data_IF_587803842671
#
_entry.id   IF_587803842671
#
_cell.length_a   1.000
_cell.length_b   1.000
_cell.length_c   1.000
_cell.angle_alpha   90.00
_cell.angle_beta   90.00
_cell.angle_gamma   90.00
#
_symmetry.space_group_name_H-M   'P 1'
#
loop_
_entity.id
_entity.type
_entity.pdbx_description
1 polymer ?
#
# COMPACT_ATOMS: atom_id res chain seq x y z
N UNK A 1 -8.50 59.85 -19.15
CA UNK A 1 -9.12 60.24 -17.91
C UNK A 1 -7.92 59.82 -17.09
N UNK A 2 -7.01 61.31 -16.40
CA UNK A 2 -5.92 61.09 -15.60
C UNK A 2 -5.79 60.23 -14.82
N UNK A 3 -4.69 59.89 -13.90
CA UNK A 3 -3.20 60.48 -14.11
C UNK A 3 -2.77 59.45 -12.99
N UNK A 4 -1.47 58.88 -13.45
CA UNK A 4 0.39 58.80 -12.84
C UNK A 4 0.46 58.36 -11.06
N UNK A 5 1.00 57.67 -10.82
CA UNK A 5 2.37 57.71 -11.22
C UNK A 5 3.12 57.08 -9.44
N UNK A 6 4.36 56.42 -9.70
CA UNK A 6 4.88 55.96 -8.29
C UNK A 6 6.16 57.17 -8.06
N UNK A 7 7.12 57.30 -7.22
CA UNK A 7 7.68 56.16 -6.66
C UNK A 7 8.54 56.18 -5.31
N UNK A 8 8.84 55.32 -4.41
CA UNK A 8 9.75 54.87 -3.38
C UNK A 8 10.62 55.82 -2.52
N UNK A 9 10.32 55.45 -1.37
CA UNK A 9 11.70 55.68 -0.61
C UNK A 9 11.97 56.32 0.40
N UNK A 10 12.34 55.99 2.00
CA UNK A 10 13.55 56.58 2.64
C UNK A 10 12.96 55.97 4.83
N UNK A 11 14.61 55.07 4.39
CA UNK A 11 15.00 54.67 5.86
C UNK A 11 15.29 55.56 6.86
N UNK A 12 15.06 55.54 8.02
CA UNK A 12 15.83 55.78 8.89
C UNK A 12 16.10 55.17 10.49
N UNK A 13 16.73 54.45 10.85
CA UNK A 13 16.74 54.06 12.21
C UNK A 13 16.98 54.97 13.11
N UNK A 14 15.99 54.82 14.27
CA UNK A 14 16.90 55.41 16.02
C UNK A 14 16.31 54.22 16.99
N UNK A 15 18.11 53.77 17.53
CA UNK A 15 17.94 52.99 18.63
C UNK A 15 17.23 53.76 19.85
N UNK A 16 16.36 53.57 20.81
CA UNK A 16 17.04 54.28 22.49
C UNK A 16 16.55 52.93 23.03
N UNK A 17 17.26 52.49 24.10
CA UNK A 17 17.11 51.71 25.33
C UNK A 17 16.26 52.03 26.34
N UNK A 18 15.87 51.24 27.24
CA UNK A 18 14.89 51.20 28.22
C UNK A 18 14.03 50.40 28.74
N UNK A 19 14.52 49.59 29.43
CA UNK A 19 14.17 48.52 30.58
C UNK A 19 14.27 48.96 31.72
N UNK A 20 13.71 48.32 33.00
CA UNK A 20 12.49 47.62 33.47
C UNK A 20 11.29 48.11 34.07
N UNK A 21 10.04 47.71 33.99
CA UNK A 21 9.56 47.26 35.43
C UNK A 21 8.33 46.07 35.21
N UNK A 22 8.24 45.03 35.90
CA UNK A 22 7.25 44.14 35.99
C UNK A 22 6.35 44.84 37.67
N UNK A 23 5.56 44.35 37.90
CA UNK A 23 5.10 43.15 38.56
C UNK A 23 3.76 42.56 38.14
N UNK A 24 3.50 41.65 38.07
CA UNK A 24 2.64 40.32 39.19
C UNK A 24 1.49 39.74 38.19
N UNK A 25 1.74 38.34 38.21
CA UNK A 25 0.15 37.71 39.09
C UNK A 25 -0.53 36.62 38.49
N UNK A 26 0.14 35.84 37.85
CA UNK A 26 -0.80 34.65 37.64
C UNK A 26 -0.30 33.40 36.70
N UNK A 27 -0.44 32.55 38.14
CA UNK A 27 -0.09 31.09 37.57
C UNK A 27 -0.97 30.16 37.58
N UNK A 28 -1.02 29.47 36.55
CA UNK A 28 -1.78 28.56 35.73
C UNK A 28 -0.96 26.75 36.28
N UNK A 29 -2.28 26.57 37.13
CA UNK A 29 -1.82 25.35 37.29
C UNK A 29 -1.91 24.07 36.06
N UNK A 30 -1.00 23.50 35.80
CA UNK A 30 -1.28 22.21 34.60
C UNK A 30 -1.50 21.32 34.97
N UNK A 31 -2.96 20.50 34.59
CA UNK A 31 -3.47 19.42 34.87
C UNK A 31 -3.17 18.58 34.05
N UNK A 32 -2.53 17.56 34.32
CA UNK A 32 -1.49 16.41 33.36
C UNK A 32 -2.90 15.56 32.85
N UNK A 33 -2.74 14.52 31.49
CA UNK A 33 -4.11 13.67 30.95
C UNK A 33 -4.15 13.00 32.23
N UNK A 34 -5.30 12.60 31.95
CA UNK A 34 -6.25 11.30 33.03
C UNK A 34 -5.99 10.07 31.96
N UNK A 35 -5.46 9.19 32.37
CA UNK A 35 -5.58 8.06 31.99
C UNK A 35 -6.77 7.12 32.10
N UNK A 36 -7.70 6.73 31.52
CA UNK A 36 -8.95 6.08 30.68
C UNK A 36 -8.34 4.68 30.71
N UNK A 37 -8.33 3.66 31.44
CA UNK A 37 -8.63 2.42 31.33
C UNK A 37 -9.95 1.98 30.39
N UNK A 38 -9.60 1.40 29.54
CA UNK A 38 -10.90 0.22 28.64
C UNK A 38 -10.86 -0.71 30.11
N UNK A 39 -12.41 -1.38 29.83
CA UNK A 39 -12.30 -2.18 30.19
C UNK A 39 -11.95 -3.47 29.19
N UNK A 40 -11.72 -5.02 29.93
CA UNK A 40 -11.12 -6.25 29.34
C UNK A 40 -12.50 -6.79 28.91
N UNK A 41 -11.72 -7.24 27.53
CA UNK A 41 -13.23 -7.36 26.66
C UNK A 41 -12.68 -8.96 26.64
N UNK A 42 -13.46 -10.09 27.30
CA UNK A 42 -12.99 -11.51 27.08
C UNK A 42 -13.36 -11.76 26.33
N UNK A 43 -13.05 -12.76 25.20
CA UNK A 43 -14.04 -12.96 24.07
C UNK A 43 -14.42 -14.45 24.41
N UNK A 44 -16.08 -14.10 24.15
CA UNK A 44 -17.04 -15.02 24.70
C UNK A 44 -17.37 -16.38 23.42
N UNK A 45 -17.14 -17.72 23.25
CA UNK A 45 -17.01 -18.14 22.33
C UNK A 45 -18.29 -18.48 22.59
N UNK A 46 -19.16 -18.20 21.32
CA UNK A 46 -20.78 -19.03 21.09
C UNK A 46 -20.61 -20.31 19.81
N UNK A 47 -20.59 -21.42 20.29
CA UNK A 47 -20.73 -22.27 18.99
C UNK A 47 -22.57 -22.23 19.07
N UNK A 48 -22.88 -22.76 18.00
CA UNK A 48 -24.23 -22.63 17.79
C UNK A 48 -24.57 -23.51 16.27
N UNK A 49 -25.64 -24.37 15.95
CA UNK A 49 -25.25 -25.76 14.99
C UNK A 49 -25.54 -25.68 14.04
N UNK A 50 -25.23 -25.84 12.96
CA UNK A 50 -25.06 -26.56 11.48
C UNK A 50 -26.82 -26.86 11.29
N UNK A 51 -27.43 -26.07 10.40
CA UNK A 51 -28.82 -25.89 10.15
C UNK A 51 -27.92 -26.19 8.61
N UNK A 52 -28.96 -27.46 7.95
CA UNK A 52 -27.92 -27.86 6.36
C UNK A 52 -29.84 -26.92 5.31
N UNK A 53 -28.96 -26.82 4.06
CA UNK A 53 -29.94 -26.57 2.66
C UNK A 53 -30.10 -25.34 2.07
N UNK A 54 -30.34 -25.28 0.93
CA UNK A 54 -30.76 -25.96 -0.35
C UNK A 54 -30.27 -24.97 -1.17
N UNK A 55 -29.27 -26.10 -2.36
CA UNK A 55 -29.67 -26.35 -3.72
C UNK A 55 -28.65 -27.53 -4.39
N UNK A 56 -29.48 -28.36 -4.44
CA UNK A 56 -29.13 -29.66 -5.85
C UNK A 56 -29.38 -28.69 -6.82
N UNK A 57 -29.39 -29.17 -8.02
CA UNK A 57 -28.48 -30.99 -8.29
C UNK A 57 -28.46 -30.93 -9.82
N UNK A 58 -27.08 -31.50 -10.19
CA UNK A 58 -27.35 -32.26 -11.39
C UNK A 58 -25.49 -33.11 -11.35
N UNK A 59 -25.54 -34.33 -12.27
CA UNK A 59 -23.97 -34.71 -12.16
C UNK A 59 -24.02 -35.70 -13.26
N UNK A 60 -22.75 -35.69 -14.11
CA UNK A 60 -22.77 -37.25 -14.73
C UNK A 60 -21.12 -37.25 -14.60
N UNK A 61 -20.97 -38.68 -14.61
CA UNK A 61 -19.63 -39.23 -14.04
C UNK A 61 -18.68 -39.95 -15.16
N UNK A 62 -17.08 -39.99 -14.73
CA UNK A 62 -16.90 -40.97 -15.70
C UNK A 62 -15.77 -41.27 -14.53
N UNK A 63 -16.10 -42.35 -13.79
CA UNK A 63 -14.28 -42.87 -13.42
C UNK A 63 -13.91 -44.01 -14.47
N UNK A 64 -12.70 -44.01 -14.42
CA UNK A 64 -11.81 -45.28 -15.02
C UNK A 64 -10.11 -45.01 -13.82
N UNK A 65 -10.22 -46.29 -13.52
CA UNK A 65 -9.00 -46.72 -12.61
C UNK A 65 -7.93 -48.30 -12.99
N UNK A 66 -6.89 -47.76 -13.25
CA UNK A 66 -5.42 -48.44 -12.64
C UNK A 66 -5.40 -50.04 -13.56
N UNK A 67 -4.08 -50.37 -13.52
CA UNK A 67 -3.10 -50.88 -13.20
C UNK A 67 -1.61 -50.43 -13.44
N UNK A 68 -0.84 -50.27 -12.01
CA UNK A 68 0.86 -50.42 -12.29
C UNK A 68 1.49 -51.28 -12.70
N UNK A 69 2.83 -50.72 -12.73
CA UNK A 69 4.18 -51.61 -13.04
C UNK A 69 5.09 -50.33 -13.12
N UNK A 70 5.95 -50.05 -12.27
CA UNK A 70 6.91 -51.44 -11.61
C UNK A 70 8.81 -50.86 -12.24
N UNK A 71 9.57 -50.34 -11.34
CA UNK A 71 10.86 -50.68 -11.10
C UNK A 71 11.67 -49.20 -10.58
N UNK A 72 12.25 -49.57 -9.34
CA UNK A 72 12.88 -48.69 -8.55
C UNK A 72 14.42 -48.61 -9.45
N UNK A 73 15.73 -47.78 -9.49
CA UNK A 73 16.81 -47.34 -8.81
C UNK A 73 17.58 -46.65 -9.34
N UNK A 74 18.45 -45.68 -8.68
CA UNK A 74 19.63 -45.19 -8.98
C UNK A 74 18.95 -43.80 -8.61
N UNK A 75 19.49 -42.39 -7.94
CA UNK A 75 20.21 -41.96 -7.59
C UNK A 75 21.40 -41.02 -8.44
N UNK A 76 21.00 -39.83 -9.29
CA UNK A 76 21.63 -38.89 -9.74
C UNK A 76 21.05 -37.43 -9.70
N UNK A 77 21.76 -36.68 -8.74
CA UNK A 77 21.36 -35.26 -8.19
C UNK A 77 20.29 -34.36 -8.88
N UNK A 78 18.96 -34.40 -7.98
CA UNK A 78 18.23 -33.14 -8.45
C UNK A 78 19.45 -31.83 -8.30
N UNK A 79 19.87 -31.45 -9.84
CA UNK A 79 20.05 -30.00 -10.10
C UNK A 79 18.63 -29.45 -10.03
N UNK A 80 18.81 -28.41 -8.89
CA UNK A 80 17.50 -27.68 -8.82
C UNK A 80 16.89 -27.35 -10.44
N UNK A 81 15.75 -27.31 -11.10
CA UNK A 81 15.50 -26.65 -11.82
C UNK A 81 15.54 -25.35 -11.96
N UNK A 82 16.18 -24.35 -13.24
CA UNK A 82 16.12 -23.03 -12.80
C UNK A 82 14.60 -22.65 -12.73
N UNK A 83 14.08 -21.55 -11.83
CA UNK A 83 12.89 -21.03 -11.23
C UNK A 83 12.78 -20.53 -12.39
N UNK A 84 11.68 -20.60 -13.01
CA UNK A 84 10.66 -20.28 -13.85
C UNK A 84 10.23 -18.47 -12.49
N UNK A 85 10.42 -18.07 -12.40
CA UNK A 85 10.08 -16.41 -11.91
C UNK A 85 9.18 -16.02 -12.95
N UNK A 86 7.33 -15.91 -12.37
CA UNK A 86 6.46 -15.22 -13.37
C UNK A 86 6.85 -13.74 -13.14
N UNK A 87 6.86 -13.33 -14.32
CA UNK A 87 7.02 -11.75 -14.91
C UNK A 87 6.08 -10.57 -14.05
N UNK A 88 4.87 -10.57 -14.04
CA UNK A 88 3.83 -9.85 -13.58
C UNK A 88 3.64 -9.81 -12.35
N UNK A 89 4.38 -8.45 -12.07
CA UNK A 89 4.07 -7.59 -10.60
C UNK A 89 4.06 -6.24 -10.82
N UNK A 90 2.34 -6.27 -11.14
CA UNK A 90 1.77 -4.87 -11.80
C UNK A 90 1.44 -3.94 -10.20
N UNK A 91 1.46 -3.75 -9.13
CA UNK A 91 1.89 -2.80 -8.46
C UNK A 91 2.61 -2.88 -7.35
N UNK A 92 3.12 -2.20 -6.29
CA UNK A 92 3.08 -2.64 -4.70
C UNK A 92 1.25 -3.42 -4.55
N UNK A 93 1.70 -4.26 -3.57
CA UNK A 93 0.77 -5.57 -2.94
C UNK A 93 -0.03 -6.85 -4.29
N UNK A 94 1.21 -6.30 -5.20
CA UNK A 94 0.94 -7.44 -6.51
C UNK A 94 0.09 -7.39 -7.56
N UNK A 95 -1.04 -7.24 -7.08
CA UNK A 95 -2.65 -7.25 -7.71
C UNK A 95 -3.36 -6.59 -7.16
N UNK A 96 -4.60 -6.13 -7.96
CA UNK A 96 -5.71 -5.38 -7.88
C UNK A 96 -6.67 -5.75 -6.22
N UNK A 97 -5.80 -7.21 -5.98
CA UNK A 97 -6.87 -7.43 -4.42
C UNK A 97 -5.39 -7.06 -3.24
N UNK A 98 -4.36 -6.56 -3.68
CA UNK A 98 -3.83 -5.77 -2.38
C UNK A 98 -3.50 -7.05 -1.89
N UNK A 99 -2.85 -7.85 -2.78
CA UNK A 99 -2.24 -9.78 -1.92
C UNK A 99 -1.17 -9.24 -1.51
N UNK A 100 0.18 -8.68 -2.56
CA UNK A 100 1.43 -9.20 -2.09
C UNK A 100 2.22 -9.75 -2.45
N UNK A 101 2.05 -10.66 -2.94
CA UNK A 101 1.96 -12.25 -3.23
C UNK A 101 1.91 -12.26 -4.99
N UNK A 102 3.22 -13.19 -6.04
CA UNK A 102 3.13 -14.29 -6.61
C UNK A 102 1.70 -14.99 -6.63
N UNK A 103 1.42 -15.53 -7.91
CA UNK A 103 0.29 -16.49 -7.86
C UNK A 103 0.81 -17.91 -7.61
N UNK A 104 0.12 -18.46 -6.47
CA UNK A 104 0.45 -20.01 -5.80
C UNK A 104 1.75 -19.90 -4.83
N UNK A 105 2.40 -18.52 -4.18
CA UNK A 105 3.00 -18.54 -2.74
C UNK A 105 2.78 -18.32 -1.58
N UNK A 106 2.48 -19.29 -0.97
CA UNK A 106 2.26 -19.18 0.89
C UNK A 106 3.57 -18.41 1.21
N UNK A 107 3.50 -17.32 2.12
CA UNK A 107 4.68 -17.34 3.00
C UNK A 107 4.60 -18.08 3.88
N UNK A 108 5.38 -17.69 5.34
CA UNK A 108 6.18 -18.35 5.98
C UNK A 108 4.80 -18.70 7.25
N UNK A 109 4.98 -19.77 7.75
CA UNK A 109 3.99 -20.96 8.48
C UNK A 109 4.79 -20.94 10.22
N UNK A 110 5.51 -20.43 10.02
CA UNK A 110 6.00 -20.28 11.79
C UNK A 110 7.42 -19.36 11.57
N UNK A 111 8.02 -18.34 12.61
CA UNK A 111 8.55 -17.70 12.46
C UNK A 111 9.50 -17.39 12.04
N UNK A 112 10.06 -17.29 10.89
CA UNK A 112 10.95 -17.28 9.98
C UNK A 112 12.30 -16.61 10.65
N UNK A 113 13.39 -16.77 9.91
CA UNK A 113 14.87 -16.29 10.18
C UNK A 113 15.58 -15.99 8.95
N UNK A 114 15.97 -14.34 9.35
CA UNK A 114 16.36 -13.22 8.75
C UNK A 114 17.43 -14.20 7.50
N UNK A 115 16.94 -14.36 6.34
CA UNK A 115 18.43 -14.75 5.04
C UNK A 115 19.31 -13.95 4.99
N UNK A 116 19.10 -12.88 4.62
CA UNK A 116 20.16 -11.46 4.53
C UNK A 116 19.64 -10.61 4.72
N UNK A 117 20.12 -9.64 5.06
CA UNK A 117 19.40 -8.24 4.90
C UNK A 117 20.84 -7.02 5.13
N UNK A 118 20.51 -6.40 3.63
CA UNK A 118 21.23 -5.15 2.77
C UNK A 118 20.84 -3.56 3.30
N UNK A 119 21.77 -2.73 3.58
CA UNK A 119 21.73 -1.37 4.11
C UNK A 119 21.05 -0.87 2.69
N UNK A 120 19.99 -0.40 2.45
CA UNK A 120 20.04 0.86 1.35
C UNK A 120 19.82 1.92 1.65
N UNK A 121 19.73 2.92 0.12
CA UNK A 121 20.02 4.20 0.94
C UNK A 121 18.33 4.73 0.97
N UNK A 122 17.82 5.04 1.95
CA UNK A 122 16.53 5.66 2.57
C UNK A 122 16.23 6.72 3.28
N UNK A 123 15.08 7.37 2.89
CA UNK A 123 14.91 8.80 3.64
C UNK A 123 14.43 8.32 4.88
N UNK A 124 15.19 9.14 5.74
CA UNK A 124 14.84 9.23 7.19
C UNK A 124 13.25 9.60 7.50
N UNK A 125 12.37 8.71 7.84
CA UNK A 125 11.05 8.56 7.98
C UNK A 125 9.97 8.95 6.93
N UNK A 126 11.03 8.16 5.72
CA UNK A 126 9.73 7.14 4.45
C UNK A 126 9.59 6.31 5.17
N UNK A 127 8.55 5.62 3.83
CA UNK A 127 8.35 4.35 3.96
C UNK A 127 8.56 3.77 2.74
N UNK A 128 9.49 3.33 2.35
CA UNK A 128 9.61 2.60 0.98
C UNK A 128 8.97 1.64 0.84
N UNK A 129 8.79 1.28 -0.47
CA UNK A 129 8.32 0.42 -1.45
C UNK A 129 9.26 -0.85 -1.63
N UNK A 130 8.58 -1.69 -2.16
CA UNK A 130 9.05 -3.25 -1.95
C UNK A 130 8.52 -4.09 -3.27
N UNK A 131 9.31 -4.69 -4.32
CA UNK A 131 8.78 -5.21 -5.30
C UNK A 131 9.55 -6.01 -5.69
N UNK A 132 8.93 -7.23 -6.09
CA UNK A 132 10.19 -8.74 -6.41
C UNK A 132 9.56 -9.14 -8.12
N UNK A 133 10.45 -8.99 -8.78
CA UNK A 133 10.38 -9.59 -10.21
C UNK A 133 11.92 -10.29 -10.73
N UNK A 134 11.46 -11.37 -11.33
CA UNK A 134 12.97 -11.92 -12.15
C UNK A 134 14.06 -11.86 -10.87
N UNK A 135 13.96 -12.70 -10.03
CA UNK A 135 14.77 -12.57 -9.15
C UNK A 135 15.70 -11.36 -8.71
N UNK A 136 14.95 -10.47 -8.57
CA UNK A 136 15.30 -9.20 -8.62
C UNK A 136 14.34 -8.73 -7.44
N UNK A 137 15.40 -8.02 -6.20
CA UNK A 137 14.56 -6.74 -4.95
C UNK A 137 14.18 -5.42 -6.14
N UNK A 138 13.55 -5.14 -5.69
CA UNK A 138 13.51 -3.42 -5.79
C UNK A 138 12.91 -2.47 -5.36
N UNK A 139 13.69 -1.88 -4.48
CA UNK A 139 13.61 -0.66 -3.21
C UNK A 139 13.42 0.69 -3.81
N UNK A 140 11.79 1.40 -3.68
CA UNK A 140 12.43 3.23 -3.78
C UNK A 140 11.93 3.24 -2.71
N UNK A 141 13.21 4.59 -2.56
CA UNK A 141 13.05 5.55 -1.23
C UNK A 141 13.12 6.86 -1.76
N UNK A 142 12.20 7.25 -2.01
CA UNK A 142 12.25 9.19 -2.05
C UNK A 142 13.15 8.95 -3.16
N UNK A 143 14.11 9.54 -3.50
CA UNK A 143 14.46 9.87 -5.08
C UNK A 143 15.57 8.75 -5.44
N UNK A 144 15.29 7.44 -5.13
CA UNK A 144 16.60 6.35 -5.06
C UNK A 144 15.70 5.40 -4.99
N UNK A 145 16.57 4.43 -6.29
CA UNK A 145 15.68 3.11 -6.22
C UNK A 145 17.05 2.17 -6.31
N UNK A 146 17.27 1.17 -5.55
CA UNK A 146 17.95 -0.39 -5.31
C UNK A 146 17.13 -1.52 -5.88
N UNK A 147 18.40 -1.69 -6.55
CA UNK A 147 17.75 -3.49 -6.97
C UNK A 147 18.82 -4.05 -6.59
N UNK A 148 18.32 -5.86 -6.05
CA UNK A 148 19.13 -6.44 -4.95
C UNK A 148 18.79 -7.59 -5.64
N UNK A 149 19.56 -8.50 -5.45
CA UNK A 149 19.29 -10.09 -5.78
C UNK A 149 18.77 -10.57 -4.78
N UNK A 150 17.84 -11.04 -5.18
CA UNK A 150 16.67 -11.64 -4.10
C UNK A 150 17.20 -13.13 -3.26
N UNK A 151 18.15 -13.54 -3.86
CA UNK A 151 18.63 -14.80 -3.57
C UNK A 151 19.48 -14.77 -1.99
N UNK A 152 20.72 -13.37 -2.54
CA UNK A 152 21.65 -12.87 -1.40
C UNK A 152 21.70 -12.07 -0.97
N UNK A 153 20.49 -10.91 -1.31
CA UNK A 153 20.73 -9.27 -1.45
C UNK A 153 21.92 -8.69 -1.43
N UNK A 154 22.88 -9.12 -2.75
CA UNK A 154 23.96 -8.20 -3.08
C UNK A 154 22.95 -7.38 -4.33
N UNK A 155 23.70 -6.09 -3.70
CA UNK A 155 23.34 -5.05 -4.80
C UNK A 155 23.77 -5.10 -6.10
N UNK A 156 22.76 -4.98 -6.96
CA UNK A 156 22.85 -5.01 -8.42
C UNK A 156 23.23 -3.63 -8.88
N UNK A 157 22.41 -2.52 -8.58
CA UNK A 157 22.94 -1.38 -8.75
C UNK A 157 21.37 -0.84 -7.79
N UNK A 158 22.10 0.95 -8.16
CA UNK A 158 21.44 2.09 -7.26
C UNK A 158 21.22 3.14 -8.00
N UNK A 159 20.36 3.57 -8.66
CA UNK A 159 19.92 4.90 -9.64
C UNK A 159 19.00 5.88 -8.71
N UNK A 160 19.96 7.35 -8.67
CA UNK A 160 18.71 8.42 -8.19
C UNK A 160 18.45 8.98 -9.43
N UNK A 161 17.20 9.13 -9.53
CA UNK A 161 15.67 9.16 -10.67
C UNK A 161 15.62 10.89 -10.50
N UNK A 162 15.70 11.22 -9.31
CA UNK A 162 15.75 13.09 -9.66
C UNK A 162 17.03 13.55 -8.65
N UNK A 163 17.53 15.22 -8.70
CA UNK A 163 18.40 15.51 -7.77
C UNK A 163 17.17 16.17 -6.60
N UNK A 164 16.60 16.44 -6.61
CA UNK A 164 15.35 16.64 -5.74
C UNK A 164 15.73 16.12 -4.39
N UNK A 165 16.06 16.83 -3.17
CA UNK A 165 15.69 15.84 -1.70
C UNK A 165 14.73 16.73 -1.17
N UNK A 166 13.53 15.86 -0.93
CA UNK A 166 12.40 16.71 -0.63
C UNK A 166 12.08 17.59 -0.46
N UNK A 167 11.56 18.67 -0.44
CA UNK A 167 11.56 20.69 -0.28
C UNK A 167 11.32 20.37 1.32
N UNK A 168 11.22 19.49 1.95
CA UNK A 168 10.50 20.06 3.76
C UNK A 168 10.79 19.20 4.17
N UNK A 169 11.64 18.88 5.38
CA UNK A 169 12.08 17.58 6.53
C UNK A 169 10.63 17.36 7.24
N UNK A 170 9.51 17.16 6.77
CA UNK A 170 7.78 16.58 6.88
C UNK A 170 7.96 15.09 6.71
N UNK A 171 7.51 14.62 8.14
CA UNK A 171 7.24 13.16 8.41
C UNK A 171 6.03 12.77 7.56
N UNK A 172 6.57 11.25 6.61
CA UNK A 172 6.11 10.21 6.37
C UNK A 172 5.38 9.99 4.89
N UNK A 173 6.36 10.22 4.00
CA UNK A 173 5.81 9.65 2.47
C UNK A 173 6.00 8.49 2.06
N UNK A 174 5.07 7.83 1.23
CA UNK A 174 5.15 6.43 1.06
C UNK A 174 5.89 6.67 -0.08
N UNK A 175 6.91 5.78 -0.65
CA UNK A 175 7.41 5.85 -1.70
C UNK A 175 6.69 4.72 -2.61
N UNK A 176 6.45 4.81 -3.97
CA UNK A 176 6.04 3.82 -5.13
C UNK A 176 6.15 3.53 -6.17
N UNK A 177 5.90 1.94 -5.64
CA UNK A 177 6.96 0.95 -6.92
C UNK A 177 5.95 0.19 -7.62
N UNK A 178 6.11 0.12 -9.03
CA UNK A 178 5.53 -1.10 -9.94
C UNK A 178 6.20 -1.83 -10.76
N UNK A 179 6.28 -2.57 -11.38
CA UNK A 179 6.67 -3.35 -12.40
C UNK A 179 6.17 -3.88 -13.41
N UNK A 180 6.79 -3.55 -14.91
CA UNK A 180 5.78 -4.09 -15.65
C UNK A 180 6.48 -5.42 -16.54
N UNK A 181 6.32 -5.72 -17.71
CA UNK A 181 7.65 -7.02 -18.85
C UNK A 181 9.10 -6.29 -18.13
N UNK A 182 8.88 -5.23 -19.19
CA UNK A 182 10.38 -4.64 -19.17
C UNK A 182 10.88 -3.58 -17.99
N UNK A 183 10.34 -2.94 -17.45
CA UNK A 183 10.13 -1.49 -16.34
C UNK A 183 9.77 -1.67 -15.42
N UNK A 184 10.74 -1.10 -14.56
CA UNK A 184 10.00 -0.62 -12.90
C UNK A 184 10.01 1.10 -13.36
N UNK A 185 8.46 0.72 -12.59
CA UNK A 185 7.97 2.35 -12.46
C UNK A 185 7.99 3.01 -10.91
N UNK A 186 8.54 3.90 -10.90
CA UNK A 186 8.74 4.94 -9.24
C UNK A 186 7.84 5.71 -9.57
N UNK A 187 7.48 6.21 -8.44
CA UNK A 187 6.62 7.65 -8.21
C UNK A 187 7.28 8.70 -7.28
N UNK A 188 7.78 9.58 -7.61
CA UNK A 188 7.99 10.97 -6.69
C UNK A 188 7.46 11.93 -6.66
N UNK A 189 8.02 13.12 -6.03
CA UNK A 189 7.66 14.48 -5.87
C UNK A 189 7.62 14.77 -7.14
N UNK A 190 8.84 14.85 -8.36
CA UNK A 190 9.19 15.18 -9.57
C UNK A 190 8.35 14.70 -10.92
N UNK A 191 7.38 13.23 -10.18
CA UNK A 191 6.83 12.60 -11.06
C UNK A 191 7.00 11.47 -10.85
N UNK A 192 6.60 10.64 -12.21
CA UNK A 192 6.72 9.45 -12.93
C UNK A 192 8.01 9.28 -13.47
N UNK A 193 8.78 7.81 -13.02
CA UNK A 193 9.98 7.44 -14.03
C UNK A 193 9.93 5.96 -14.71
N UNK A 194 10.34 5.56 -15.48
CA UNK A 194 10.27 4.29 -15.95
C UNK A 194 11.93 3.81 -16.18
N UNK A 195 12.49 2.47 -15.30
CA UNK A 195 13.48 2.45 -15.62
C UNK A 195 14.27 1.18 -16.09
N UNK A 196 14.82 0.92 -17.08
CA UNK A 196 15.42 -0.65 -17.66
C UNK A 196 15.55 -0.76 -16.01
N UNK A 197 15.66 -2.70 -16.18
CA UNK A 197 15.74 -3.87 -15.33
C UNK A 197 17.56 -3.31 -14.68
N UNK A 198 18.03 -2.56 -15.50
CA UNK A 198 19.40 -2.27 -15.57
C UNK A 198 19.78 -1.49 -14.58
N UNK A 199 18.70 -0.39 -14.34
CA UNK A 199 18.30 0.88 -13.74
C UNK A 199 18.75 2.05 -14.31
N UNK A 200 18.89 1.79 -16.18
CA UNK A 200 18.90 3.10 -16.76
C UNK A 200 17.46 3.98 -16.77
N UNK A 201 17.23 5.28 -16.08
CA UNK A 201 16.05 5.72 -16.72
C UNK A 201 15.72 6.34 -18.18
N UNK A 202 14.76 5.52 -18.82
CA UNK A 202 13.83 5.70 -20.18
C UNK A 202 13.65 6.75 -20.49
N UNK A 203 12.24 7.31 -19.08
CA UNK A 203 11.43 8.21 -19.91
C UNK A 203 10.80 8.47 -18.14
N UNK A 204 10.67 10.01 -18.40
CA UNK A 204 9.90 10.73 -17.21
C UNK A 204 8.75 11.60 -17.52
N UNK A 205 7.92 11.41 -16.54
CA UNK A 205 6.54 12.26 -16.70
C UNK A 205 6.96 13.24 -15.55
N UNK A 206 7.51 14.57 -16.05
CA UNK A 206 7.75 15.85 -14.34
C UNK A 206 6.14 16.41 -14.55
N UNK A 207 5.91 16.06 -13.14
CA UNK A 207 4.50 16.97 -12.28
C UNK A 207 4.90 18.02 -11.60
N UNK A 208 4.27 19.49 -12.60
CA UNK A 208 4.60 21.12 -12.19
C UNK A 208 4.62 21.06 -10.55
N UNK A 209 5.32 21.27 -9.91
CA UNK A 209 4.96 21.79 -8.43
C UNK A 209 5.41 23.03 -8.03
N UNK A 210 4.48 24.01 -8.08
CA UNK A 210 4.46 25.43 -7.52
C UNK A 210 5.05 25.57 -6.36
N UNK A 211 4.60 24.90 -5.64
CA UNK A 211 4.90 24.58 -3.93
C UNK A 211 5.55 23.58 -3.59
N UNK A 212 6.72 23.41 -3.79
CA UNK A 212 7.92 22.22 -3.43
C UNK A 212 7.27 21.69 -2.36
N UNK A 213 7.08 20.12 -2.76
CA UNK A 213 6.00 19.17 -1.93
C UNK A 213 4.49 19.16 -2.04
N UNK A 214 4.54 19.64 -2.49
CA UNK A 214 2.37 19.61 -2.83
C UNK A 214 2.39 19.05 -3.84
N UNK A 215 2.80 18.41 -4.65
CA UNK A 215 2.60 18.13 -6.07
C UNK A 215 3.40 16.81 -6.36
N UNK A 216 3.04 15.55 -6.84
CA UNK A 216 3.51 14.80 -7.14
C UNK A 216 2.97 13.18 -6.90
N UNK A 217 3.49 11.88 -7.36
CA UNK A 217 3.37 11.01 -7.52
C UNK A 217 3.10 9.68 -6.33
N UNK A 218 2.53 10.26 -5.26
CA UNK A 218 2.75 9.77 -3.98
C UNK A 218 2.45 8.31 -3.23
N UNK A 219 1.57 7.59 -4.51
CA UNK A 219 1.14 6.54 -4.46
C UNK A 219 1.36 5.37 -5.70
N UNK A 220 1.52 4.30 -5.74
CA UNK A 220 2.30 3.20 -6.47
C UNK A 220 1.38 2.79 -7.86
N UNK A 221 2.39 2.99 -8.63
CA UNK A 221 1.31 2.83 -9.94
C UNK A 221 0.92 1.85 -10.19
N UNK A 222 -0.07 1.42 -11.20
CA UNK A 222 -0.91 0.18 -11.46
C UNK A 222 -0.22 0.04 -13.18
N UNK A 223 0.24 -0.98 -12.92
CA UNK A 223 0.97 -1.61 -14.85
C UNK A 223 -0.47 -2.29 -15.10
N UNK A 224 -0.67 -2.36 -16.23
CA UNK A 224 -1.59 -3.66 -16.68
C UNK A 224 -2.00 -3.47 -17.98
N UNK A 225 -1.80 -4.17 -18.71
CA UNK A 225 -2.07 -4.64 -20.39
C UNK A 225 -0.99 -3.26 -21.23
N UNK A 226 0.08 -3.49 -21.05
CA UNK A 226 1.50 -2.52 -21.57
C UNK A 226 0.89 -1.00 -21.06
N UNK A 227 -0.11 -0.93 -20.19
CA UNK A 227 -0.33 0.56 -19.86
C UNK A 227 0.23 1.06 -18.48
N UNK A 228 0.85 2.36 -18.14
CA UNK A 228 0.50 2.18 -16.25
C UNK A 228 -0.25 3.36 -15.85
N UNK A 229 -0.60 3.53 -15.05
CA UNK A 229 -1.62 4.25 -14.53
C UNK A 229 -1.32 4.79 -12.98
N UNK A 230 -1.26 5.96 -13.18
CA UNK A 230 -0.82 7.23 -11.70
C UNK A 230 -2.19 7.81 -11.71
N UNK A 231 -1.68 8.85 -10.45
CA UNK A 231 -2.57 9.91 -10.08
C UNK A 231 -1.02 10.76 -9.84
N UNK A 232 -1.63 12.04 -9.55
CA UNK A 232 -1.22 13.07 -9.18
C UNK A 232 -2.17 14.25 -7.93
N UNK A 233 -1.30 14.23 -6.96
CA UNK A 233 -2.37 15.13 -5.92
C UNK A 233 -2.88 16.44 -6.24
N UNK A 234 -2.26 17.30 -6.44
CA UNK A 234 -2.82 18.67 -6.77
C UNK A 234 -3.55 18.56 -7.68
N UNK A 235 -3.39 18.51 -8.81
CA UNK A 235 -3.79 18.58 -10.09
C UNK A 235 -5.30 17.84 -9.73
N UNK A 236 -5.42 17.01 -9.20
CA UNK A 236 -6.41 15.73 -9.09
C UNK A 236 -6.89 15.13 -10.37
N UNK A 237 -5.71 14.29 -10.79
CA UNK A 237 -6.02 14.12 -12.09
C UNK A 237 -5.66 12.78 -11.79
N UNK A 238 -6.20 11.51 -13.02
CA UNK A 238 -5.37 10.47 -13.41
C UNK A 238 -5.36 10.00 -15.01
N UNK A 239 -3.66 9.72 -14.84
CA UNK A 239 -3.05 9.58 -16.06
C UNK A 239 -2.93 8.36 -16.56
N UNK A 240 -2.94 7.60 -17.77
CA UNK A 240 -2.52 6.50 -18.45
C UNK A 240 -1.56 6.82 -19.61
N UNK A 241 -0.37 6.03 -19.27
CA UNK A 241 0.56 6.24 -20.50
C UNK A 241 1.18 4.40 -20.92
N UNK A 242 1.80 4.33 -22.08
CA UNK A 242 1.96 3.25 -22.72
C UNK A 242 3.29 2.77 -21.13
N UNK A 243 4.03 1.52 -21.34
CA UNK A 243 4.88 1.12 -20.53
C UNK A 243 6.24 1.97 -21.14
N UNK A 244 5.90 2.32 -22.44
CA UNK A 244 7.59 3.36 -23.24
C UNK A 244 6.97 4.53 -23.36
N UNK A 245 6.06 5.16 -22.51
CA UNK A 245 6.26 6.56 -22.13
C UNK A 245 5.41 7.43 -23.17
N UNK A 246 4.12 7.08 -23.37
CA UNK A 246 3.55 7.63 -24.39
C UNK A 246 2.46 8.06 -23.55
N UNK A 247 1.73 9.21 -23.59
CA UNK A 247 0.71 9.45 -22.61
C UNK A 247 -0.45 8.71 -23.39
N UNK A 248 -1.23 7.81 -23.11
CA UNK A 248 -2.63 7.39 -23.90
C UNK A 248 -3.76 8.98 -23.17
N UNK A 249 -3.87 9.05 -22.20
CA UNK A 249 -4.69 10.08 -21.46
C UNK A 249 -4.53 10.70 -20.45
N UNK A 250 -4.89 11.79 -20.43
CA UNK A 250 -4.91 12.04 -18.87
C UNK A 250 -6.74 12.52 -18.73
N UNK A 251 -7.03 12.61 -17.38
CA UNK A 251 -7.87 12.75 -16.99
C UNK A 251 -8.50 13.59 -15.27
N UNK A 252 -9.27 14.85 -15.54
CA UNK A 252 -9.01 15.76 -14.28
C UNK A 252 -10.35 14.60 -13.84
N UNK A 253 -10.42 14.80 -12.11
CA UNK A 253 -11.64 14.46 -11.70
C UNK A 253 -12.04 15.06 -11.10
N UNK A 254 -13.18 15.72 -10.79
CA UNK A 254 -14.07 17.06 -10.04
C UNK A 254 -14.11 16.53 -8.71
N UNK A 255 -13.02 16.20 -7.67
CA UNK A 255 -12.89 15.96 -6.91
C UNK A 255 -12.08 16.15 -5.31
N UNK A 256 -11.04 17.52 -5.97
CA UNK A 256 -10.64 18.16 -5.14
C UNK A 256 -8.97 16.80 -5.22
N UNK A 257 -8.01 17.42 -3.93
CA UNK A 257 -6.70 16.66 -4.41
C UNK A 257 -7.25 15.02 -4.81
N UNK A 258 -6.25 14.18 -5.10
CA UNK A 258 -6.39 12.99 -5.67
C UNK A 258 -4.84 12.24 -4.54
N UNK A 259 -5.03 11.91 -3.61
CA UNK A 259 -4.25 11.12 -2.68
C UNK A 259 -4.06 9.87 -2.45
N UNK A 260 -4.71 8.81 -2.95
CA UNK A 260 -4.81 7.39 -3.37
C UNK A 260 -4.48 7.13 -4.90
N UNK A 261 -4.22 5.77 -4.99
CA UNK A 261 -3.39 4.97 -5.64
C UNK A 261 -4.12 4.50 -6.65
N UNK A 262 -4.14 4.19 -8.44
CA UNK A 262 -5.01 3.42 -8.81
C UNK A 262 -4.99 1.96 -8.53
N UNK A 263 -6.61 1.43 -8.38
CA UNK A 263 -6.24 -0.36 -8.85
C UNK A 263 -7.41 -0.36 -10.04
N UNK A 264 -6.65 -1.13 -10.50
CA UNK A 264 -6.94 -1.61 -11.83
C UNK A 264 -7.80 -2.95 -12.00
N UNK A 265 -8.97 -3.45 -12.56
CA UNK A 265 -9.16 -4.48 -12.38
C UNK A 265 -10.54 -4.41 -13.64
N UNK A 266 -10.69 -5.52 -14.61
CA UNK A 266 -11.59 -5.73 -15.38
C UNK A 266 -11.77 -4.73 -16.65
N UNK A 267 -11.04 -4.07 -16.93
CA UNK A 267 -10.85 -2.17 -17.62
C UNK A 267 -11.18 -1.32 -17.13
N UNK A 268 -11.40 -1.63 -15.34
CA UNK A 268 -11.77 -0.17 -14.83
C UNK A 268 -10.16 -0.11 -13.70
N UNK A 269 -10.49 1.29 -13.74
CA UNK A 269 -9.36 2.28 -12.72
C UNK A 269 -10.35 2.59 -11.79
N UNK A 270 -9.55 2.50 -10.40
CA UNK A 270 -10.48 3.01 -9.24
C UNK A 270 -9.46 3.77 -8.65
N UNK A 271 -9.93 4.99 -8.24
CA UNK A 271 -9.03 6.22 -7.53
C UNK A 271 -10.09 6.83 -6.26
N UNK A 272 -9.29 6.70 -5.66
CA UNK A 272 -10.03 7.28 -4.49
C UNK A 272 -9.77 8.54 -4.10
N UNK A 273 -10.43 9.47 -3.36
CA UNK A 273 -10.36 10.85 -3.61
C UNK A 273 -10.72 11.24 -2.37
N UNK A 274 -11.19 12.82 -2.55
CA UNK A 274 -11.71 13.69 -0.85
C UNK A 274 -13.23 13.41 -1.17
N UNK A 275 -13.24 13.55 -2.40
CA UNK A 275 -14.94 13.44 -2.46
C UNK A 275 -15.23 11.22 -2.80
N UNK A 276 -14.66 11.26 -2.86
CA UNK A 276 -15.04 9.55 -2.85
C UNK A 276 -14.47 8.71 -3.62
N UNK A 277 -14.71 7.47 -4.24
CA UNK A 277 -14.55 6.62 -5.14
C UNK A 277 -14.69 6.96 -6.34
N UNK A 278 -14.06 7.13 -7.50
CA UNK A 278 -13.90 6.90 -8.85
C UNK A 278 -13.98 5.90 -9.69
N UNK A 279 -14.42 5.37 -10.60
CA UNK A 279 -14.14 4.51 -11.93
C UNK A 279 -14.32 5.45 -13.36
N UNK A 280 -13.11 4.83 -13.30
CA UNK A 280 -12.69 5.33 -15.14
C UNK A 280 -12.33 4.15 -15.60
N UNK A 281 -12.78 3.98 -17.11
CA UNK A 281 -12.10 2.87 -17.62
C UNK A 281 -10.54 2.74 -17.92
N UNK A 282 -10.33 1.93 -18.11
CA UNK A 282 -8.81 1.74 -18.82
C UNK A 282 -8.31 2.76 -20.13
N UNK A 283 -9.89 3.07 -21.01
CA UNK A 283 -9.65 4.03 -21.87
C UNK A 283 -9.92 5.46 -21.67
N UNK A 284 -9.98 5.43 -20.30
CA UNK A 284 -9.96 7.08 -19.52
C UNK A 284 -11.62 7.81 -20.02
N UNK A 285 -12.54 6.87 -20.38
CA UNK A 285 -13.84 7.24 -20.25
C UNK A 285 -14.39 7.04 -18.89
N UNK A 286 -15.00 7.90 -17.75
CA UNK A 286 -15.87 7.84 -16.45
C UNK A 286 -16.50 7.28 -16.48
N UNK A 287 -17.05 6.34 -15.32
CA UNK A 287 -18.04 5.13 -15.29
C UNK A 287 -18.94 5.88 -14.61
N UNK A 288 -18.24 6.06 -13.04
CA UNK A 288 -19.44 6.57 -11.95
C UNK A 288 -18.79 7.09 -11.04
N UNK A 289 -18.87 7.53 -9.89
CA UNK A 289 -18.64 7.72 -8.72
C UNK A 289 -19.58 7.82 -7.26
N UNK A 290 -18.71 7.28 -6.46
CA UNK A 290 -19.82 6.63 -5.12
C UNK A 290 -19.13 7.37 -4.06
N UNK A 291 -19.84 8.43 -3.31
CA UNK A 291 -19.85 9.45 -2.63
C UNK A 291 -19.43 8.70 -1.24
N UNK A 292 -18.42 7.69 -0.95
CA UNK A 292 -18.40 7.37 0.53
C UNK A 292 -17.68 8.26 1.50
N UNK A 293 -17.30 9.14 1.36
CA UNK A 293 -16.28 10.02 2.06
C UNK A 293 -14.65 10.25 1.51
N UNK A 294 -13.79 10.94 2.02
CA UNK A 294 -12.95 11.10 1.98
C UNK A 294 -11.71 9.61 1.55
N UNK A 295 -11.30 9.20 0.13
CA UNK A 295 -10.38 8.01 0.20
C UNK A 295 -9.18 8.56 -0.02
N UNK A 296 -8.05 8.43 0.84
CA UNK A 296 -6.78 8.30 0.53
C UNK A 296 -5.81 7.68 0.82
N UNK A 297 -6.57 6.08 0.90
CA UNK A 297 -5.59 4.60 0.46
C UNK A 297 -6.11 4.08 -0.85
N UNK A 298 -4.90 3.66 -0.84
CA UNK A 298 -4.83 2.42 -2.40
C UNK A 298 -6.25 1.48 -2.39
N UNK A 299 -7.43 1.62 -3.04
CA UNK A 299 -8.81 0.84 -3.29
C UNK A 299 -7.99 -0.71 -3.35
N UNK A 300 -9.04 -1.62 -2.78
CA UNK A 300 -8.65 -3.30 -3.15
C UNK A 300 -9.75 -3.49 -4.10
N UNK A 301 -9.84 -4.38 -4.99
CA UNK A 301 -10.65 -5.01 -5.57
C UNK A 301 -11.15 -6.87 -5.45
N UNK A 302 -11.68 -6.69 -4.88
CA UNK A 302 -12.24 -8.69 -4.37
C UNK A 302 -12.81 -8.99 -5.92
N UNK A 303 -13.80 -9.85 -5.46
CA UNK A 303 -14.83 -10.78 -6.76
C UNK A 303 -15.86 -9.37 -6.54
N UNK A 304 -16.41 -8.53 -7.56
CA UNK A 304 -17.04 -7.75 -8.18
C UNK A 304 -17.50 -6.36 -6.90
N UNK A 305 -16.49 -6.83 -6.26
CA UNK A 305 -16.38 -5.44 -5.23
C UNK A 305 -15.18 -4.74 -5.04
N UNK A 306 -15.77 -3.26 -4.70
CA UNK A 306 -14.39 -2.40 -4.64
C UNK A 306 -14.34 -2.13 -2.92
N UNK A 307 -13.09 -2.60 -2.19
CA UNK A 307 -13.12 -2.00 -0.83
C UNK A 307 -11.93 -1.07 -0.59
N UNK A 308 -12.43 -0.02 0.45
CA UNK A 308 -12.04 1.30 0.56
C UNK A 308 -11.99 1.56 1.90
N UNK A 309 -10.88 2.42 2.61
CA UNK A 309 -10.59 2.44 3.90
C UNK A 309 -10.55 4.02 3.80
N UNK A 310 -11.14 5.00 4.48
CA UNK A 310 -11.25 6.54 4.30
C UNK A 310 -11.49 7.27 5.57
N UNK A 311 -12.05 8.42 5.76
CA UNK A 311 -12.71 9.26 6.72
C UNK A 311 -13.90 10.23 6.39
N UNK A 312 -14.63 10.32 7.03
CA UNK A 312 -15.67 11.61 6.74
C UNK A 312 -15.53 12.36 8.40
N UNK A 313 -15.63 14.06 8.10
CA UNK A 313 -15.78 14.81 8.90
C UNK A 313 -16.93 14.53 10.21
N UNK A 314 -18.01 13.71 9.54
CA UNK A 314 -19.28 13.86 11.15
C UNK A 314 -18.90 11.64 11.49
N UNK A 315 -17.91 11.18 11.13
CA UNK A 315 -18.41 9.94 11.73
C UNK A 315 -16.75 9.44 12.06
N UNK A 316 -16.26 9.82 11.64
CA UNK A 316 -14.47 9.27 11.59
C UNK A 316 -14.25 8.50 10.61
N UNK A 317 -13.35 8.26 11.06
CA UNK A 317 -12.79 6.46 9.73
C UNK A 317 -13.96 5.64 9.31
N UNK A 318 -13.51 4.94 8.06
CA UNK A 318 -14.89 4.27 8.02
C UNK A 318 -13.92 2.90 6.95
N UNK A 319 -14.79 1.62 7.05
CA UNK A 319 -14.63 0.92 6.03
C UNK A 319 -16.17 0.94 4.78
N UNK A 320 -15.41 0.65 3.78
CA UNK A 320 -16.71 0.52 2.79
C UNK A 320 -16.64 -0.19 1.65
N UNK A 321 -17.71 -0.89 1.47
CA UNK A 321 -17.97 -1.72 -0.17
C UNK A 321 -18.68 -1.07 -1.01
N UNK A 322 -18.05 -1.30 -2.39
CA UNK A 322 -18.80 -0.52 -3.29
C UNK A 322 -19.06 -1.23 -4.44
N UNK A 323 -19.71 -1.62 -5.46
CA UNK A 323 -20.20 -2.72 -6.29
C UNK A 323 -19.33 -1.99 -7.59
N UNK A 324 -18.17 -2.60 -8.18
CA UNK A 324 -17.09 -2.50 -9.24
C UNK A 324 -17.86 -2.00 -10.51
N UNK A 325 -18.95 -2.49 -10.82
CA UNK A 325 -19.69 -2.34 -12.27
C UNK A 325 -21.00 -0.79 -12.16
N UNK A 326 -21.46 -0.67 -10.75
CA UNK A 326 -22.68 -0.04 -10.77
C UNK A 326 -21.91 1.32 -9.45
N UNK A 327 -20.72 0.87 -8.68
CA UNK A 327 -20.47 2.26 -8.18
C UNK A 327 -21.71 1.68 -6.61
N UNK A 328 -22.54 1.20 -6.55
CA UNK A 328 -23.75 1.39 -5.58
C UNK A 328 -22.46 1.20 -4.07
N UNK A 329 -22.96 1.66 -3.21
CA UNK A 329 -22.23 1.34 -1.86
C UNK A 329 -23.17 0.23 -1.32
N UNK A 330 -22.64 -0.83 -0.91
CA UNK A 330 -23.29 -2.48 -0.86
C UNK A 330 -23.32 -1.80 1.09
N UNK A 331 -22.01 -1.60 1.58
CA UNK A 331 -22.28 -1.34 2.82
C UNK A 331 -20.78 -0.02 3.28
N UNK A 332 -21.21 0.49 4.23
CA UNK A 332 -20.68 1.35 4.28
C UNK A 332 -20.54 1.85 6.23
N UNK A 333 -19.60 1.18 6.92
CA UNK A 333 -19.54 1.31 8.42
C UNK A 333 -18.26 1.94 9.07
N UNK A 334 -18.93 3.17 9.57
CA UNK A 334 -18.14 3.94 10.48
C UNK A 334 -17.34 3.10 11.90
N UNK A 335 -16.01 3.47 11.75
CA UNK A 335 -15.02 2.77 12.72
C UNK A 335 -14.37 4.01 13.49
N UNK A 336 -14.63 3.39 14.99
CA UNK A 336 -14.55 4.42 16.18
C UNK A 336 -12.38 4.33 16.17
N UNK A 337 -12.09 3.65 15.30
CA UNK A 337 -9.86 3.75 16.03
C UNK A 337 -9.48 3.57 13.82
N UNK A 338 -8.48 5.12 14.02
CA UNK A 338 -8.34 5.57 12.61
C UNK A 338 -7.38 4.45 11.58
N UNK A 339 -8.81 3.87 11.19
CA UNK A 339 -7.92 3.34 9.74
C UNK A 339 -7.04 4.11 8.91
N UNK A 340 -6.02 3.84 8.27
CA UNK A 340 -5.48 4.96 7.39
C UNK A 340 -4.26 3.26 6.48
N UNK A 341 -4.35 2.54 6.92
CA UNK A 341 -3.73 1.68 5.92
C UNK A 341 -4.68 1.03 4.30
N UNK A 342 -4.20 0.97 3.60
CA UNK A 342 -4.61 0.56 1.98
C UNK A 342 -5.20 -0.94 2.83
N UNK A 343 -6.78 -1.28 2.28
CA UNK A 343 -6.98 -2.87 2.39
C UNK A 343 -6.13 -3.79 2.13
N UNK A 344 -6.34 -4.96 2.60
CA UNK A 344 -5.91 -6.36 1.52
C UNK A 344 -6.84 -6.97 1.98
N UNK A 345 -7.40 -7.75 0.69
CA UNK A 345 -8.47 -8.66 0.46
C UNK A 345 -7.81 -10.06 0.41
N UNK A 346 -8.46 -11.40 0.91
CA UNK A 346 -8.19 -12.51 0.64
C UNK A 346 -9.27 -13.36 0.97
N UNK A 347 -9.40 -14.36 0.34
CA UNK A 347 -10.30 -15.43 -0.15
C UNK A 347 -9.61 -17.04 0.39
N UNK A 348 -9.70 -17.44 1.71
CA UNK A 348 -9.36 -18.33 2.37
C UNK A 348 -10.50 -19.38 2.35
N UNK A 349 -11.05 -20.84 1.48
CA UNK A 349 -11.59 -21.81 1.61
C UNK A 349 -12.91 -21.32 1.03
N UNK A 350 -13.90 -21.21 2.06
CA UNK A 350 -15.28 -20.30 1.64
C UNK A 350 -15.35 -18.87 2.13
N UNK A 351 -14.76 -18.47 3.08
CA UNK A 351 -14.84 -16.82 3.54
C UNK A 351 -13.90 -15.45 2.73
N UNK A 352 -14.63 -14.63 3.00
CA UNK A 352 -13.69 -13.23 2.23
C UNK A 352 -13.38 -12.48 2.89
N UNK A 353 -11.98 -12.17 3.27
CA UNK A 353 -12.33 -10.97 4.45
C UNK A 353 -11.17 -10.22 4.03
N UNK A 354 -11.22 -8.70 4.49
CA UNK A 354 -10.57 -7.81 4.87
C UNK A 354 -9.57 -7.38 5.45
N UNK A 355 -8.59 -7.58 5.29
CA UNK A 355 -7.59 -6.72 6.41
C UNK A 355 -6.88 -5.57 6.54
N UNK A 356 -6.84 -4.64 7.49
CA UNK A 356 -6.42 -3.29 7.62
C UNK A 356 -6.02 -3.03 8.61
N UNK A 357 -4.59 -2.05 8.76
CA UNK A 357 -4.19 -1.85 10.12
C UNK A 357 -4.59 0.09 10.32
N UNK A 358 -4.15 0.23 11.21
CA UNK A 358 -4.30 1.59 11.62
C UNK A 358 -3.18 2.46 12.55
N UNK A 359 -3.13 3.52 12.45
CA UNK A 359 -1.88 4.41 12.85
C UNK A 359 -1.52 4.05 14.19
N UNK A 360 -2.51 3.24 15.09
CA UNK A 360 -2.01 3.07 16.43
C UNK A 360 -1.40 1.53 16.71
N UNK A 361 -0.86 0.70 15.71
CA UNK A 361 -0.48 -0.28 15.79
C UNK A 361 -1.42 -1.18 16.01
N UNK A 362 -3.02 -1.43 15.56
CA UNK A 362 -3.84 -2.05 15.67
C UNK A 362 -4.16 -2.99 13.82
N UNK A 363 -3.87 -4.13 13.58
CA UNK A 363 -4.53 -4.41 12.63
C UNK A 363 -6.08 -5.36 13.04
N UNK A 364 -6.93 -4.89 12.35
CA UNK A 364 -8.25 -5.68 12.19
C UNK A 364 -8.53 -6.46 11.04
N UNK A 365 -9.07 -7.36 11.35
CA UNK A 365 -10.00 -8.27 10.26
C UNK A 365 -11.65 -7.90 9.93
N UNK A 366 -11.86 -7.83 9.00
CA UNK A 366 -13.54 -7.70 8.16
C UNK A 366 -13.54 -8.74 7.62
N UNK A 367 -15.14 -8.99 8.05
CA UNK A 367 -15.77 -9.90 6.81
C UNK A 367 -16.21 -8.81 5.61
N UNK A 368 -15.82 -9.77 4.44
CA UNK A 368 -16.04 -8.71 3.60
C UNK A 368 -17.38 -8.50 2.70
N UNK A 369 -18.02 -9.43 3.16
CA UNK A 369 -19.63 -9.06 2.81
C UNK A 369 -20.24 -8.29 3.41
N UNK A 370 -20.02 -8.01 4.87
CA UNK A 370 -21.03 -6.86 5.84
C UNK A 370 -19.66 -5.80 6.06
N UNK A 371 -18.95 -5.89 6.24
CA UNK A 371 -17.70 -4.94 6.64
C UNK A 371 -17.78 -4.86 8.35
N UNK A 372 -18.37 -5.65 8.60
CA UNK A 372 -18.27 -6.06 10.03
C UNK A 372 -16.53 -6.85 10.95
N UNK A 373 -16.49 -5.91 12.00
CA UNK A 373 -15.13 -6.17 12.52
C UNK A 373 -15.52 -7.59 12.83
N UNK A 374 -14.36 -8.65 12.44
CA UNK A 374 -14.24 -10.20 12.83
C UNK A 374 -13.20 -10.29 14.13
N UNK A 375 -12.25 -9.79 13.98
CA UNK A 375 -11.05 -9.50 15.12
C UNK A 375 -10.47 -8.58 14.86
N UNK A 376 -9.54 -7.69 15.62
CA UNK A 376 -8.25 -7.13 15.95
C UNK A 376 -7.27 -7.94 17.01
N UNK A 377 -5.67 -6.88 16.77
CA UNK A 377 -4.79 -6.99 17.78
C UNK A 377 -3.78 -5.82 17.59
N UNK A 378 -3.09 -5.62 18.73
CA UNK A 378 -2.00 -4.43 18.29
C UNK A 378 -0.67 -5.63 17.84
N UNK A 379 0.12 -4.97 16.92
CA UNK A 379 0.73 -5.32 15.76
C UNK A 379 2.26 -4.63 16.17
N UNK A 380 2.00 -3.91 17.27
CA UNK A 380 3.41 -2.60 17.51
C UNK A 380 2.94 -1.36 16.96
N UNK A 381 3.59 -0.34 17.05
CA UNK A 381 3.46 1.22 15.99
C UNK A 381 3.32 0.69 14.52
N UNK A 382 2.95 1.03 14.02
CA UNK A 382 2.51 0.98 12.51
C UNK A 382 2.35 2.34 11.89
N UNK A 383 3.70 3.19 11.23
CA UNK A 383 3.43 3.92 10.17
C UNK A 383 2.60 3.21 9.27
N UNK A 384 1.51 3.34 8.50
CA UNK A 384 0.36 2.84 7.77
C UNK A 384 0.99 2.10 7.11
N UNK A 385 0.85 0.58 7.83
CA UNK A 385 1.10 -0.67 7.16
C UNK A 385 0.06 -1.21 6.31
N UNK A 386 1.12 -1.48 4.96
CA UNK A 386 0.85 -2.16 3.48
C UNK A 386 0.85 -3.51 3.61
N UNK A 387 0.09 -4.43 4.53
CA UNK A 387 -0.62 -5.47 4.56
C UNK A 387 -0.60 -6.65 3.58
N UNK A 388 0.36 -7.88 3.36
CA UNK A 388 0.30 -8.79 2.54
C UNK A 388 -0.14 -9.67 2.89
N UNK A 389 -0.94 -10.54 2.11
CA UNK A 389 -1.75 -11.77 2.37
C UNK A 389 -1.79 -13.15 1.61
N UNK A 390 -1.62 -14.20 2.48
CA UNK A 390 -1.85 -15.70 1.30
C UNK A 390 -3.50 -15.80 1.89
N UNK A 391 -3.86 -17.56 0.83
CA UNK A 391 -4.92 -17.78 1.42
C UNK A 391 -5.06 -18.15 2.96
N UNK A 392 -4.11 -17.96 4.03
CA UNK A 392 -4.26 -18.92 5.26
C UNK A 392 -4.36 -17.39 6.10
N UNK A 393 -3.64 -16.66 5.95
CA UNK A 393 -2.96 -15.30 6.69
C UNK A 393 -2.40 -13.92 6.13
N UNK A 394 -2.42 -12.95 7.06
CA UNK A 394 -2.23 -11.51 7.02
C UNK A 394 -0.52 -11.38 7.44
N UNK A 395 0.56 -10.92 6.52
CA UNK A 395 1.54 -10.39 7.30
C UNK A 395 1.48 -8.93 7.02
N UNK A 396 1.53 -8.22 8.56
CA UNK A 396 1.21 -7.13 9.34
C UNK A 396 2.62 -5.92 9.36
N UNK A 397 3.23 -5.30 8.31
CA UNK A 397 4.83 -4.93 8.83
C UNK A 397 3.52 -3.61 9.96
N UNK A 398 4.96 -3.80 10.96
CA UNK A 398 5.55 -3.05 12.44
C UNK A 398 6.43 -2.38 12.00
N UNK A 399 6.63 -1.23 12.93
CA UNK A 399 7.87 -0.41 13.15
C UNK A 399 9.33 -1.45 13.80
N UNK A 400 9.04 -2.56 14.62
CA UNK A 400 9.92 -3.24 14.90
C UNK A 400 9.71 -4.81 14.69
N UNK A 401 8.85 -4.89 13.60
CA UNK A 401 9.17 -6.24 13.57
C UNK A 401 7.70 -6.62 12.04
N UNK A 402 8.16 -8.02 11.97
CA UNK A 402 6.78 -8.61 10.67
C UNK A 402 5.99 -9.27 11.43
N UNK A 403 4.77 -9.13 11.41
CA UNK A 403 3.91 -10.34 12.05
C UNK A 403 2.92 -10.89 11.49
N UNK A 404 2.68 -12.36 11.52
CA UNK A 404 1.44 -13.23 11.15
C UNK A 404 0.73 -13.29 12.07
N UNK A 405 -0.62 -12.86 11.17
CA UNK A 405 -1.75 -12.98 11.81
C UNK A 405 -2.64 -13.62 11.21
N UNK A 406 -2.82 -15.26 11.75
CA UNK A 406 -4.30 -16.04 11.28
C UNK A 406 -5.23 -14.98 11.66
N UNK A 407 -6.43 -15.16 10.75
CA UNK A 407 -7.16 -14.00 10.62
C UNK A 407 -8.91 -14.19 11.41
N UNK A 408 -8.55 -15.54 12.64
CA UNK A 408 -9.30 -16.21 13.71
C UNK A 408 -8.78 -16.43 14.55
N UNK A 409 -7.66 -17.20 14.71
CA UNK A 409 -7.02 -17.04 15.96
C UNK A 409 -6.02 -16.37 16.54
N UNK A 410 -5.37 -14.99 15.69
CA UNK A 410 -4.85 -13.75 15.85
C UNK A 410 -3.20 -14.19 15.44
N UNK A 411 -2.56 -13.88 16.34
CA UNK A 411 -0.96 -13.68 16.23
C UNK A 411 -0.09 -15.03 16.45
N UNK A 412 0.63 -15.61 14.65
CA UNK A 412 1.07 -16.81 14.71
C UNK A 412 1.99 -16.41 14.97
N UNK A 413 2.86 -15.51 14.66
CA UNK A 413 4.15 -15.50 14.86
C UNK A 413 4.60 -13.74 15.02
N UNK A 414 5.76 -13.39 15.00
CA UNK A 414 6.35 -12.23 15.47
C UNK A 414 7.86 -12.30 15.09
N UNK A 415 8.31 -11.54 14.21
CA UNK A 415 9.70 -11.88 13.47
C UNK A 415 10.40 -10.20 13.97
N UNK A 416 11.05 -10.12 14.56
CA UNK A 416 11.76 -8.78 15.12
C UNK A 416 12.54 -8.59 13.83
N UNK A 417 12.57 -6.97 13.35
CA UNK A 417 13.14 -6.50 12.34
C UNK A 417 13.08 -5.01 12.85
N UNK A 418 14.39 -4.07 12.56
CA UNK A 418 14.63 -2.69 12.93
C UNK A 418 13.86 -1.69 11.43
N UNK A 419 13.14 -1.25 11.93
CA UNK A 419 12.09 -0.15 11.25
C UNK A 419 11.22 -1.18 10.16
N UNK A 420 10.63 -2.37 10.17
CA UNK A 420 10.01 -3.18 9.56
C UNK A 420 8.93 -1.86 8.91
N UNK A 421 8.45 -0.80 8.62
CA UNK A 421 7.35 0.06 8.80
C UNK A 421 7.29 0.08 6.71
N UNK A 422 8.19 -0.89 6.37
CA UNK A 422 7.60 -0.68 4.70
C UNK A 422 6.77 -1.90 4.44
N UNK A 423 6.95 -1.88 2.33
CA UNK A 423 5.49 -2.74 1.90
C UNK A 423 6.30 -4.04 2.49
N UNK A 424 4.76 -5.21 2.08
CA UNK A 424 5.91 -6.18 2.12
C UNK A 424 5.70 -7.22 0.82
N UNK A 425 6.47 -8.11 0.33
CA UNK A 425 6.44 -9.23 -0.84
C UNK A 425 6.48 -10.39 -0.71
N UNK A 426 5.53 -11.06 -0.57
CA UNK A 426 5.92 -12.46 -1.08
C UNK A 426 6.31 -13.39 -2.21
N UNK A 427 7.68 -13.85 -1.93
CA UNK A 427 7.65 -14.79 -3.50
C UNK A 427 8.65 -15.93 -2.87
N UNK A 428 8.03 -17.10 -3.48
CA UNK A 428 9.33 -18.22 -2.90
C UNK A 428 9.49 -18.87 -1.33
N UNK A 429 8.08 -18.62 -0.65
CA UNK A 429 8.41 -18.95 0.44
C UNK A 429 9.37 -17.85 1.57
N UNK A 430 9.22 -16.69 0.60
CA UNK A 430 9.97 -15.43 1.40
C UNK A 430 9.75 -14.80 1.12
N UNK A 431 9.57 -13.98 2.47
CA UNK A 431 8.55 -12.37 3.00
C UNK A 431 9.87 -11.19 2.49
N UNK A 432 9.87 -10.28 1.73
CA UNK A 432 10.80 -9.16 1.27
C UNK A 432 10.21 -7.70 2.09
N UNK A 433 11.05 -7.06 3.02
CA UNK A 433 10.72 -6.09 3.60
C UNK A 433 11.80 -5.13 3.36
N UNK A 434 11.04 -3.61 2.93
CA UNK A 434 11.65 -2.68 2.85
C UNK A 434 11.60 -2.16 4.57
N UNK A 435 12.30 -1.01 5.07
CA UNK A 435 12.31 -0.63 6.18
C UNK A 435 12.64 1.02 6.15
N UNK A 436 12.16 1.40 6.63
CA UNK A 436 12.00 3.07 7.23
C UNK A 436 13.31 3.27 7.42
N UNK A 437 13.76 2.43 8.09
CA UNK A 437 15.86 2.84 8.65
C UNK A 437 16.70 2.03 7.24
N UNK A 438 16.26 2.46 5.93
CA UNK A 438 17.24 2.36 5.24
C UNK A 438 18.16 0.58 5.13
N UNK A 439 16.88 -0.51 5.66
CA UNK A 439 17.16 -1.83 5.18
C UNK A 439 16.54 -2.69 4.34
N UNK A 440 16.40 -3.32 3.57
CA UNK A 440 15.92 -4.53 2.77
C UNK A 440 15.92 -5.83 3.19
N UNK A 441 14.83 -6.68 4.30
CA UNK A 441 15.65 -7.88 4.98
C UNK A 441 14.75 -8.69 3.85
N UNK A 442 15.40 -10.26 3.37
CA UNK A 442 14.79 -11.34 2.81
C UNK A 442 14.36 -12.26 4.39
N UNK A 443 13.37 -12.64 4.66
CA UNK A 443 12.82 -13.81 5.62
C UNK A 443 12.51 -15.06 5.29
N UNK A 444 12.96 -16.14 5.85
CA UNK A 444 11.85 -16.93 5.37
C UNK A 444 13.11 -18.63 5.82
#
# INVERSE_FOLDING_TARGET
>A
MRFTGKPHAELRRTDEQGQPDDPAGGSVRSVGPTQHFLPDVTPHRRMCPSGTTRRGFLAACATATVPTAGCSDRLGGALASPLEVSTDWPRVQYDARATGRTVDVTGPTTEPSVRWSTDVEAVEGGTPAVVVADGTVFVASGSVVAALDAADGTERWTTRVSPSRSPGGGIGYLCSAAVGEEHVFVGNYDGLFALDRDGTVQWSHEVPDPTPGSSGVFRSPAVVDGAVFFTTVDEGAVYAYTTDGDQRWRRELDAGGVTAGPAVAAGTVFVGSETGLHAVSTGGDGRWTAPVGNVTTTPTVGIETVYVTGYTEDTGTFVAAVDADSGEVDWHNAHQNTIMGSPAYRQGGSREELGAATWLGTFFTYDAGTGQTEWGTHVGETKPAIPATDPDRFYVPADDAVVAVDPWDGVEWTAPLSGAAGGVAITDAALFVASSHGRCYALG
#
